data_IF_085630358689
#
_entry.id   IF_085630358689
#
_cell.length_a   1.000
_cell.length_b   1.000
_cell.length_c   1.000
_cell.angle_alpha   90.00
_cell.angle_beta   90.00
_cell.angle_gamma   90.00
#
_symmetry.space_group_name_H-M   'P 1'
#
loop_
_entity.id
_entity.type
_entity.pdbx_description
1 polymer ?
#
# COMPACT_ATOMS: atom_id res chain seq x y z
N UNK A 1 15.77 -27.52 -3.30
CA UNK A 1 15.17 -26.29 -2.90
C UNK A 1 13.69 -26.40 -3.22
N UNK A 2 12.63 -27.29 -2.73
CA UNK A 2 11.09 -27.06 -2.97
C UNK A 2 10.81 -25.65 -2.96
N UNK A 3 10.68 -24.86 -3.83
CA UNK A 3 9.90 -23.92 -3.99
C UNK A 3 8.23 -23.66 -3.59
N UNK A 4 8.03 -23.36 -2.12
CA UNK A 4 6.62 -23.83 -1.72
C UNK A 4 5.68 -22.80 -2.77
N UNK A 5 5.14 -23.90 -3.61
CA UNK A 5 3.88 -22.43 -4.46
C UNK A 5 3.22 -21.99 -3.13
N UNK A 6 3.31 -21.08 -2.65
CA UNK A 6 2.06 -20.27 -2.88
C UNK A 6 1.04 -20.34 -3.03
N UNK A 7 -0.08 -21.28 -2.17
CA UNK A 7 -1.54 -21.16 -3.19
C UNK A 7 -2.17 -20.17 -3.61
N UNK A 8 -2.36 -19.94 -4.70
CA UNK A 8 -3.26 -18.61 -5.26
C UNK A 8 -4.42 -18.82 -4.29
N UNK A 9 -4.49 -17.38 -3.62
CA UNK A 9 -5.56 -17.26 -2.55
C UNK A 9 -5.43 -17.57 -1.09
N UNK A 10 -4.14 -17.80 -0.72
CA UNK A 10 -3.87 -17.63 0.62
C UNK A 10 -3.75 -16.56 1.89
N UNK A 11 -4.36 -15.32 1.27
CA UNK A 11 -4.39 -14.28 1.86
C UNK A 11 -5.69 -13.59 2.38
N UNK A 12 -5.58 -12.75 3.55
CA UNK A 12 -7.02 -12.87 4.40
C UNK A 12 -7.52 -11.43 3.44
N UNK A 13 -8.53 -11.30 3.24
CA UNK A 13 -9.44 -10.23 3.06
C UNK A 13 -9.45 -9.27 3.96
N UNK A 14 -9.42 -7.73 3.26
CA UNK A 14 -9.79 -6.75 4.29
C UNK A 14 -10.41 -5.47 3.73
N UNK A 15 -11.88 -5.53 4.32
CA UNK A 15 -12.46 -4.02 3.90
C UNK A 15 -11.34 -2.78 4.57
N UNK A 16 -11.67 -1.87 3.55
CA UNK A 16 -10.90 -0.93 3.79
C UNK A 16 -12.04 0.42 3.56
N UNK A 17 -12.25 1.60 4.21
CA UNK A 17 -12.78 2.72 3.40
C UNK A 17 -11.60 3.70 3.09
N UNK A 18 -11.48 4.22 2.32
CA UNK A 18 -10.75 5.15 2.00
C UNK A 18 -11.52 6.54 2.02
N UNK A 19 -11.06 7.60 2.32
CA UNK A 19 -10.90 8.68 2.38
C UNK A 19 -11.46 9.52 0.59
N UNK A 20 -11.82 10.64 0.20
CA UNK A 20 -12.39 10.98 -1.50
C UNK A 20 -10.79 11.35 -1.99
N UNK A 21 -9.63 11.79 -1.26
CA UNK A 21 -8.25 12.05 -1.55
C UNK A 21 -7.41 11.14 -1.73
N UNK A 22 -7.60 10.03 -0.80
CA UNK A 22 -6.66 8.57 -0.77
C UNK A 22 -7.38 7.87 -1.80
N UNK A 23 -8.87 7.97 -1.96
CA UNK A 23 -9.47 7.34 -2.92
C UNK A 23 -8.78 8.19 -4.84
N UNK A 24 -9.19 8.75 -4.88
CA UNK A 24 -8.43 9.59 -6.11
C UNK A 24 -7.05 9.24 -6.42
N UNK A 25 -6.11 9.18 -5.69
CA UNK A 25 -5.04 8.95 -5.60
C UNK A 25 -4.91 7.49 -5.75
N UNK A 26 -5.48 6.46 -5.80
CA UNK A 26 -5.40 5.13 -5.90
C UNK A 26 -6.20 5.34 -7.33
N UNK A 27 -7.23 5.79 -7.67
CA UNK A 27 -7.17 5.87 -9.20
C UNK A 27 -6.03 6.71 -10.04
N UNK A 28 -5.37 7.64 -9.53
CA UNK A 28 -4.27 7.85 -10.42
C UNK A 28 -3.75 6.94 -10.69
N UNK A 29 -3.04 5.94 -9.90
CA UNK A 29 -2.54 5.47 -10.00
C UNK A 29 -2.67 4.27 -10.97
N UNK A 30 -3.61 3.96 -10.55
CA UNK A 30 -4.66 2.79 -11.86
C UNK A 30 -4.64 3.19 -13.27
N UNK A 31 -4.44 4.58 -13.31
CA UNK A 31 -4.80 4.72 -14.78
C UNK A 31 -3.27 5.40 -15.39
N UNK A 32 -2.46 5.60 -13.98
CA UNK A 32 -0.95 5.48 -14.60
C UNK A 32 -0.54 4.35 -15.19
N UNK A 33 -0.69 3.16 -14.31
CA UNK A 33 -0.41 1.74 -14.85
C UNK A 33 -1.23 1.47 -16.32
N UNK A 34 -2.25 1.84 -16.28
CA UNK A 34 -3.07 1.50 -17.64
C UNK A 34 -2.19 2.51 -18.54
N UNK A 35 -1.85 3.53 -18.57
CA UNK A 35 -1.05 3.93 -19.77
C UNK A 35 0.03 3.70 -20.23
N UNK A 36 0.65 2.62 -19.48
CA UNK A 36 1.90 1.81 -19.42
C UNK A 36 1.75 0.34 -19.79
N UNK A 37 0.28 0.46 -20.50
CA UNK A 37 -0.31 -0.98 -20.59
C UNK A 37 -0.19 -2.44 -19.87
N UNK A 38 -0.62 -1.93 -18.63
CA UNK A 38 -0.85 -2.65 -17.19
C UNK A 38 -2.14 -2.77 -16.55
N UNK A 39 -2.95 -3.17 -16.77
CA UNK A 39 -4.63 -3.36 -15.86
C UNK A 39 -4.41 -3.83 -14.72
N UNK A 40 -3.76 -3.11 -13.79
CA UNK A 40 -3.92 -3.59 -12.34
C UNK A 40 -5.78 -3.59 -11.51
N UNK A 41 -5.63 -4.20 -10.52
CA UNK A 41 -6.91 -3.97 -9.83
C UNK A 41 -6.57 -2.91 -8.94
N UNK A 42 -7.22 -2.67 -7.97
CA UNK A 42 -7.29 -1.34 -6.91
C UNK A 42 -6.25 -2.66 -5.79
N UNK A 43 -6.83 -3.55 -5.63
CA UNK A 43 -6.25 -4.36 -4.60
C UNK A 43 -5.01 -4.66 -4.86
N UNK A 44 -4.22 -5.10 -6.04
CA UNK A 44 -3.13 -5.51 -6.91
C UNK A 44 -2.06 -4.07 -6.34
N UNK A 45 -2.85 -2.67 -6.70
CA UNK A 45 -2.32 -1.77 -6.06
C UNK A 45 -1.93 -1.13 -4.91
N UNK A 46 -2.79 -1.24 -4.15
CA UNK A 46 -2.36 -1.51 -2.69
C UNK A 46 -1.94 -2.25 -1.81
N UNK A 47 -1.51 -3.76 -2.58
CA UNK A 47 -0.79 -4.73 -2.02
C UNK A 47 0.94 -4.12 -2.21
N UNK A 48 0.69 -3.46 -3.41
CA UNK A 48 1.80 -3.78 -3.83
C UNK A 48 2.43 -1.85 -3.52
N UNK A 49 1.83 -0.81 -3.04
CA UNK A 49 2.03 0.42 -2.27
C UNK A 49 2.55 -0.47 -0.69
N UNK A 50 1.65 -1.34 -0.06
CA UNK A 50 2.24 -1.81 0.92
C UNK A 50 3.03 -2.62 1.14
N UNK A 51 3.59 -3.44 0.13
CA UNK A 51 5.27 -4.09 0.03
C UNK A 51 6.31 -3.16 0.03
N UNK A 52 6.12 -2.33 -0.72
CA UNK A 52 7.34 -1.07 -0.92
C UNK A 52 7.79 -0.43 0.67
N UNK A 53 6.20 -0.11 1.00
CA UNK A 53 6.58 0.73 2.21
C UNK A 53 6.54 -0.37 3.49
N UNK A 54 6.61 -1.32 3.51
CA UNK A 54 7.24 -2.64 4.55
C UNK A 54 8.45 -2.93 4.37
N UNK A 55 9.50 -2.12 2.93
CA UNK A 55 10.75 -2.91 2.45
C UNK A 55 11.25 -1.36 3.05
N UNK A 56 10.88 -0.31 2.77
CA UNK A 56 11.17 0.81 3.71
C UNK A 56 11.48 1.01 5.05
N UNK A 57 10.29 0.08 5.81
CA UNK A 57 10.56 0.37 6.96
C UNK A 57 11.41 -0.73 7.35
N UNK A 58 11.73 -1.81 6.61
CA UNK A 58 12.88 -2.61 7.10
C UNK A 58 14.43 -2.10 7.05
N UNK A 59 14.66 -1.05 6.41
CA UNK A 59 16.13 -0.25 6.39
C UNK A 59 15.70 1.35 6.88
N UNK A 60 14.81 1.50 7.72
CA UNK A 60 14.34 2.90 8.61
C UNK A 60 15.19 2.39 9.86
N UNK A 61 15.25 3.57 10.67
CA UNK A 61 16.19 3.37 12.07
C UNK A 61 14.94 3.55 12.65
N UNK A 62 14.59 2.81 14.08
CA UNK A 62 13.40 2.69 15.25
C UNK A 62 13.36 3.98 15.18
N UNK A 63 13.98 5.21 15.07
CA UNK A 63 13.44 6.40 15.59
C UNK A 63 12.87 7.22 14.14
N UNK A 64 13.00 7.20 13.15
CA UNK A 64 12.25 7.39 11.87
C UNK A 64 11.10 6.50 12.13
N UNK A 65 11.20 5.02 12.12
CA UNK A 65 9.84 4.50 12.04
C UNK A 65 9.13 5.40 13.18
N UNK A 66 8.94 5.76 13.87
CA UNK A 66 8.30 6.30 15.45
C UNK A 66 7.62 7.74 14.55
N UNK A 67 8.57 8.48 13.73
CA UNK A 67 8.26 9.88 13.17
C UNK A 67 7.20 9.61 12.53
N UNK A 68 7.54 8.38 11.84
CA UNK A 68 6.65 7.74 10.11
C UNK A 68 4.87 7.46 11.03
N UNK A 69 4.77 7.01 11.85
CA UNK A 69 3.67 6.46 12.63
C UNK A 69 2.91 7.65 13.57
N UNK A 70 3.86 8.47 13.73
CA UNK A 70 3.07 10.01 14.16
C UNK A 70 2.79 10.64 13.10
N UNK A 71 3.35 10.62 11.92
CA UNK A 71 2.61 11.67 10.64
C UNK A 71 1.49 10.60 10.01
N UNK A 72 1.63 9.56 10.15
CA UNK A 72 0.40 8.46 9.44
C UNK A 72 -0.96 8.70 10.67
N UNK A 73 -0.59 8.82 11.90
CA UNK A 73 -2.04 9.02 13.04
C UNK A 73 -2.39 10.21 12.68
N UNK A 74 -1.42 11.28 12.44
CA UNK A 74 -1.88 12.90 12.21
C UNK A 74 -3.02 12.93 10.90
N UNK A 75 -1.91 12.57 9.52
CA UNK A 75 -2.72 12.19 8.47
C UNK A 75 -4.19 11.17 8.43
N UNK A 76 -4.21 10.31 9.16
CA UNK A 76 -5.18 10.03 9.66
C UNK A 76 -6.54 10.71 10.18
N UNK A 77 -6.02 11.51 11.20
CA UNK A 77 -6.81 12.64 11.55
C UNK A 77 -7.38 13.34 10.84
N UNK A 78 -6.87 13.94 9.33
CA UNK A 78 -7.16 15.26 8.71
C UNK A 78 -6.25 16.20 9.16
N UNK A 79 -4.76 15.71 10.17
CA UNK A 79 -4.04 16.90 10.14
C UNK A 79 -3.08 17.33 9.61
N UNK A 80 -2.83 17.95 8.69
CA UNK A 80 -1.56 17.94 8.15
C UNK A 80 -0.35 18.40 9.04
#
# INVERSE_FOLDING_TARGET
MNQQQTQKRSGSQYHLNLDPLTYAALCGCKQAYHKHGQDFSNSVIVRRALRAHLEQLEVMSPQAIGQDIIKAKRAAKGVL
#
